data_IF_162727144977
#
_entry.id   IF_162727144977
#
_cell.length_a   1.000
_cell.length_b   1.000
_cell.length_c   1.000
_cell.angle_alpha   90.00
_cell.angle_beta   90.00
_cell.angle_gamma   90.00
#
_symmetry.space_group_name_H-M   'P 1'
#
loop_
_entity.id
_entity.type
_entity.pdbx_description
1 polymer ?
#
# COMPACT_ATOMS: atom_id res chain seq x y z
N UNK A 1 -16.22 -4.51 -1.11
CA UNK A 1 -15.05 -3.99 -0.46
C UNK A 1 -15.36 -3.61 0.95
N UNK A 2 -14.52 -4.08 1.76
CA UNK A 2 -13.65 -4.15 3.24
C UNK A 2 -13.42 -2.91 3.32
N UNK A 3 -13.59 -1.99 3.89
CA UNK A 3 -13.43 -0.71 5.17
C UNK A 3 -13.25 -1.03 6.63
N UNK A 4 -11.98 -0.56 7.25
CA UNK A 4 -11.57 -0.85 8.62
C UNK A 4 -11.27 0.83 9.17
N UNK A 5 -11.94 1.54 9.55
CA UNK A 5 -11.31 2.83 10.49
C UNK A 5 -10.63 2.58 11.38
N UNK A 6 -9.09 2.97 11.40
CA UNK A 6 -8.68 3.70 12.01
C UNK A 6 -7.80 4.91 11.72
N UNK A 7 -7.70 5.88 12.95
CA UNK A 7 -7.13 6.99 12.79
C UNK A 7 -5.35 6.66 12.91
N UNK A 8 -4.39 7.52 11.64
CA UNK A 8 -3.02 7.32 12.32
C UNK A 8 -2.86 8.00 10.98
N UNK A 9 -1.62 8.73 11.56
CA UNK A 9 -0.76 9.16 10.71
C UNK A 9 0.48 8.51 10.10
N UNK A 10 0.68 7.08 10.80
CA UNK A 10 2.27 6.70 10.68
C UNK A 10 1.58 5.08 11.37
N UNK A 11 1.48 4.17 10.45
CA UNK A 11 0.88 2.89 10.68
C UNK A 11 2.00 1.61 9.84
N UNK A 12 1.88 0.35 10.22
CA UNK A 12 2.16 -0.81 10.00
C UNK A 12 0.97 -1.43 9.72
N UNK A 13 0.93 -1.86 8.04
CA UNK A 13 -0.79 -2.58 7.93
C UNK A 13 0.34 -4.25 7.29
N UNK A 14 -0.18 -5.61 7.72
CA UNK A 14 0.41 -6.63 7.25
C UNK A 14 -0.81 -7.39 6.93
N UNK A 15 -0.76 -7.98 5.94
CA UNK A 15 -1.61 -9.09 5.11
C UNK A 15 -1.09 -10.55 4.54
N UNK A 16 -1.91 -11.23 4.49
CA UNK A 16 -1.51 -12.61 3.56
C UNK A 16 -2.83 -12.89 2.56
N UNK A 17 -2.15 -12.81 1.29
CA UNK A 17 -3.47 -12.67 0.48
C UNK A 17 -3.06 -14.00 -0.70
N UNK A 18 -4.11 -14.17 -1.92
CA UNK A 18 -4.68 -14.88 -2.78
C UNK A 18 -5.07 -14.42 -4.00
N UNK A 19 -4.56 -14.15 -5.03
CA UNK A 19 -5.84 -13.17 -5.87
C UNK A 19 -6.97 -13.81 -6.58
N UNK A 20 -6.81 -14.96 -6.49
CA UNK A 20 -8.18 -15.77 -6.54
C UNK A 20 -8.76 -16.08 -8.09
N UNK A 21 -8.45 -15.25 -8.75
CA UNK A 21 -8.69 -15.40 -10.24
C UNK A 21 -8.64 -13.64 -10.79
N UNK A 22 -9.11 -12.87 -9.77
CA UNK A 22 -9.31 -11.22 -9.33
C UNK A 22 -7.93 -10.68 -10.28
N UNK A 23 -8.28 -9.88 -11.57
CA UNK A 23 -7.18 -9.48 -12.13
C UNK A 23 -6.71 -8.12 -11.54
N UNK A 24 -7.26 -7.81 -10.27
CA UNK A 24 -6.51 -6.64 -9.38
C UNK A 24 -7.54 -6.47 -7.71
N UNK A 25 -6.25 -6.67 -7.24
CA UNK A 25 -7.02 -6.62 -5.44
C UNK A 25 -6.23 -5.34 -5.14
N UNK A 26 -6.53 -4.30 -4.42
CA UNK A 26 -5.82 -3.25 -4.01
C UNK A 26 -6.07 -2.95 -2.20
N UNK A 27 -4.76 -2.39 -1.48
CA UNK A 27 -5.12 -1.92 0.10
C UNK A 27 -4.80 -0.22 -0.24
N UNK A 28 -6.18 0.08 -0.10
CA UNK A 28 -6.41 1.37 0.01
C UNK A 28 -6.27 1.86 1.44
N UNK A 29 -5.78 3.13 1.28
CA UNK A 29 -5.49 4.25 2.50
C UNK A 29 -6.00 5.33 2.29
N UNK A 30 -6.84 5.61 3.08
CA UNK A 30 -8.32 7.09 3.27
C UNK A 30 -8.17 7.84 3.95
N UNK A 31 -7.81 9.18 4.01
CA UNK A 31 -8.59 10.04 5.21
C UNK A 31 -10.14 10.64 5.18
N UNK A 32 -10.37 11.31 6.20
CA UNK A 32 -11.88 11.78 6.23
C UNK A 32 -12.58 12.42 4.81
N UNK A 33 -12.19 12.46 3.66
CA UNK A 33 -12.23 12.99 2.81
C UNK A 33 -12.53 12.00 1.53
N UNK A 34 -11.25 11.30 1.00
CA UNK A 34 -10.98 10.56 0.16
C UNK A 34 -9.78 9.63 0.00
N UNK A 35 -9.81 8.81 -0.66
CA UNK A 35 -8.65 7.98 -1.24
C UNK A 35 -7.32 8.93 -0.86
N UNK A 36 -6.58 8.41 -1.02
CA UNK A 36 -5.18 9.21 -0.23
C UNK A 36 -3.81 8.04 -1.15
N UNK A 37 -3.30 7.02 -0.93
CA UNK A 37 -2.47 6.18 -1.50
C UNK A 37 -2.91 4.49 -1.19
N UNK A 38 -2.60 3.66 -2.18
CA UNK A 38 -3.05 2.07 -1.97
C UNK A 38 -1.51 1.86 -2.77
N UNK A 39 -1.45 0.55 -2.24
CA UNK A 39 -0.68 -0.70 -2.83
C UNK A 39 -1.87 -1.61 -4.02
N UNK A 40 -1.58 -1.05 -5.42
CA UNK A 40 -2.15 -1.76 -6.02
C UNK A 40 -1.70 -3.29 -6.29
N UNK A 41 -2.09 -4.12 -6.43
CA UNK A 41 -1.86 -6.17 -6.66
C UNK A 41 -1.95 -6.56 -7.91
N UNK A 42 -1.92 -7.28 -9.08
CA UNK A 42 -2.22 -7.99 -9.76
C UNK A 42 -0.98 -8.73 -10.60
N UNK A 43 -1.26 -10.08 -11.16
CA UNK A 43 -0.55 -10.83 -11.63
C UNK A 43 0.67 -10.75 -12.08
N UNK A 44 0.99 -9.41 -12.30
CA UNK A 44 2.67 -9.03 -13.01
C UNK A 44 3.05 -7.81 -11.77
N UNK A 45 2.72 -8.10 -10.69
CA UNK A 45 3.36 -7.78 -9.40
C UNK A 45 2.65 -6.38 -8.97
N UNK A 46 3.40 -5.60 -8.07
CA UNK A 46 2.53 -4.36 -7.51
C UNK A 46 3.04 -2.81 -7.83
N UNK A 47 2.30 -2.03 -7.56
CA UNK A 47 2.53 -0.88 -7.88
C UNK A 47 1.54 0.15 -6.55
N UNK A 48 3.07 0.93 -5.92
CA UNK A 48 3.11 1.51 -4.79
C UNK A 48 2.76 3.10 -4.96
N UNK A 49 1.41 3.31 -4.64
CA UNK A 49 1.18 5.00 -5.54
C UNK A 49 0.48 6.39 -4.39
N UNK A 50 0.90 7.55 -4.51
CA UNK A 50 -0.61 8.67 -4.23
C UNK A 50 -1.76 8.24 -4.99
N UNK A 51 -3.10 8.25 -4.65
CA UNK A 51 -3.91 8.25 -5.40
C UNK A 51 -4.42 9.77 -5.70
N UNK A 52 -5.57 9.79 -6.72
CA UNK A 52 -5.88 11.17 -7.39
C UNK A 52 -7.10 11.47 -6.05
N UNK A 53 -7.14 13.13 -5.33
CA UNK A 53 -7.37 13.16 -4.38
C UNK A 53 -8.29 14.39 -4.59
N UNK A 54 -8.55 14.78 -5.65
CA UNK A 54 -9.88 15.64 -5.67
C UNK A 54 -10.81 15.29 -7.28
N UNK A 55 -10.11 14.21 -8.44
CA UNK A 55 -11.24 13.53 -9.32
C UNK A 55 -10.95 14.46 -10.37
N UNK A 56 -11.76 15.50 -10.52
CA UNK A 56 -11.82 16.38 -11.43
C UNK A 56 -11.46 17.41 -11.69
N UNK A 57 -10.52 17.93 -10.44
CA UNK A 57 -9.00 18.57 -9.59
C UNK A 57 -7.81 18.48 -10.63
N UNK A 58 -6.92 19.87 -10.37
CA UNK A 58 -5.06 19.17 -10.25
C UNK A 58 -4.83 18.54 -9.76
N UNK A 59 -5.07 17.75 -8.40
CA UNK A 59 -4.38 16.87 -8.05
C UNK A 59 -4.53 15.27 -8.77
N UNK A 60 -3.40 14.64 -9.24
CA UNK A 60 -3.42 13.39 -9.75
C UNK A 60 -2.92 12.59 -9.24
N UNK A 61 -2.80 10.81 -9.62
CA UNK A 61 -2.58 10.26 -9.24
C UNK A 61 -0.80 9.69 -9.25
N UNK A 62 0.01 9.76 -8.38
CA UNK A 62 1.37 9.52 -8.67
C UNK A 62 1.88 8.44 -8.26
N UNK A 63 2.32 7.50 -9.36
CA UNK A 63 2.93 6.23 -8.71
C UNK A 63 4.47 6.30 -8.35
N UNK A 64 4.71 5.95 -7.50
CA UNK A 64 6.11 6.05 -7.05
C UNK A 64 6.76 4.67 -7.37
N UNK A 65 6.09 3.27 -7.21
CA UNK A 65 7.22 2.64 -7.56
C UNK A 65 6.34 1.56 -8.47
N UNK A 66 6.77 1.19 -9.35
CA UNK A 66 6.33 -0.76 -10.13
C UNK A 66 7.15 -1.58 -9.49
N UNK A 67 7.22 -2.56 -8.78
CA UNK A 67 7.71 -3.57 -8.76
C UNK A 67 7.24 -5.04 -9.53
N UNK A 68 7.75 -5.56 -10.85
CA UNK A 68 7.54 -6.43 -11.30
C UNK A 68 7.93 -8.12 -10.66
N UNK A 69 6.69 -8.68 -10.17
CA UNK A 69 6.92 -9.91 -9.81
C UNK A 69 5.78 -11.06 -10.43
N UNK A 70 6.07 -12.28 -10.30
CA UNK A 70 4.85 -13.31 -10.45
C UNK A 70 4.67 -13.95 -9.23
N UNK A 71 3.27 -14.06 -9.15
CA UNK A 71 2.68 -14.79 -7.73
C UNK A 71 2.11 -16.21 -8.52
N UNK A 72 2.58 -17.37 -8.07
CA UNK A 72 2.21 -18.42 -7.87
C UNK A 72 0.79 -18.97 -7.61
N UNK A 73 0.46 -19.93 -8.14
CA UNK A 73 -1.11 -20.36 -8.16
C UNK A 73 -1.34 -21.27 -7.29
N UNK A 74 -1.82 -21.10 -5.81
CA UNK A 74 -2.34 -20.89 -4.55
C UNK A 74 -1.58 -20.45 -3.41
N UNK A 75 -0.63 -20.16 -3.65
CA UNK A 75 -0.05 -19.08 -2.65
C UNK A 75 -0.36 -18.25 -1.81
N UNK A 76 0.33 -17.79 -0.48
CA UNK A 76 -0.40 -16.37 0.33
C UNK A 76 0.84 -15.80 0.34
N UNK A 77 1.43 -15.32 -0.30
CA UNK A 77 2.05 -13.93 -0.03
C UNK A 77 1.88 -13.41 0.32
N UNK A 78 2.80 -12.80 1.69
CA UNK A 78 2.58 -11.52 2.69
C UNK A 78 3.36 -10.62 2.39
N UNK A 79 1.98 -9.38 2.67
CA UNK A 79 2.54 -8.07 1.65
C UNK A 79 2.76 -6.99 3.50
N UNK A 80 3.83 -5.87 3.46
CA UNK A 80 3.96 -5.80 4.40
C UNK A 80 3.61 -3.96 4.06
N UNK A 81 3.08 -2.95 4.67
CA UNK A 81 3.01 -1.66 4.19
C UNK A 81 3.34 -0.58 5.35
N UNK A 82 3.87 -0.04 5.27
CA UNK A 82 4.66 1.07 6.39
C UNK A 82 4.16 1.82 5.95
N UNK A 83 3.58 3.20 6.82
CA UNK A 83 3.65 4.71 6.62
C UNK A 83 3.96 5.38 7.38
N UNK A 84 4.85 6.33 6.76
CA UNK A 84 5.76 7.28 8.25
C UNK A 84 5.53 8.84 7.87
N UNK A 85 4.62 9.18 8.01
CA UNK A 85 4.27 10.64 7.39
C UNK A 85 3.93 10.75 6.04
N UNK A 86 4.52 11.87 5.28
CA UNK A 86 4.43 11.78 3.71
C UNK A 86 5.24 10.66 2.82
N UNK A 87 5.76 9.51 3.46
CA UNK A 87 6.34 8.66 3.00
C UNK A 87 5.44 7.51 3.14
N UNK A 88 5.48 6.12 2.11
CA UNK A 88 5.34 4.77 2.13
C UNK A 88 6.37 3.64 1.44
N UNK A 89 5.90 2.61 2.34
CA UNK A 89 6.83 1.49 1.63
C UNK A 89 5.75 0.25 1.78
N UNK A 90 6.47 -0.71 0.56
CA UNK A 90 5.87 -1.78 0.40
C UNK A 90 6.74 -2.83 0.16
N UNK A 91 6.72 -3.71 1.08
CA UNK A 91 7.28 -5.34 0.37
C UNK A 91 6.41 -6.01 0.52
N UNK A 92 6.46 -7.39 -0.43
CA UNK A 92 5.97 -8.37 -0.46
C UNK A 92 6.96 -9.80 -0.42
N UNK A 93 6.11 -10.54 0.00
CA UNK A 93 7.03 -11.92 0.12
C UNK A 93 7.99 -12.34 -1.37
N UNK A 94 9.00 -13.01 -1.66
CA UNK A 94 9.45 -12.75 -3.26
C UNK A 94 9.44 -11.69 -3.64
N UNK A 95 9.58 -10.19 -3.18
CA UNK A 95 9.66 -9.58 -4.27
C UNK A 95 11.38 -8.90 -4.31
N UNK A 96 12.00 -8.41 -4.98
CA UNK A 96 13.25 -8.42 -5.65
C UNK A 96 13.49 -7.30 -5.47
N UNK A 97 12.81 -6.45 -4.92
CA UNK A 97 13.03 -4.95 -4.39
C UNK A 97 11.33 -4.72 -3.41
N UNK A 98 11.85 -3.65 -2.66
CA UNK A 98 10.13 -3.06 -1.94
C UNK A 98 9.81 -1.82 -3.19
N UNK A 99 8.61 -1.62 -2.72
CA UNK A 99 8.15 -0.57 -3.32
C UNK A 99 8.40 1.02 -2.36
N UNK A 100 8.54 1.92 -2.92
CA UNK A 100 8.76 3.30 -2.01
C UNK A 100 8.55 4.34 -3.11
N UNK A 101 8.22 5.33 -2.03
CA UNK A 101 7.89 6.93 -2.40
C UNK A 101 7.39 7.70 -1.47
N UNK A 102 7.78 9.07 -2.06
CA UNK A 102 7.33 10.45 -0.67
C UNK A 102 6.31 11.47 -1.50
N UNK A 103 5.18 11.45 -0.70
CA UNK A 103 4.73 12.67 -1.62
C UNK A 103 3.62 13.91 -0.29
N UNK A 104 3.75 15.10 -0.28
CA UNK A 104 3.24 15.88 1.20
C UNK A 104 1.73 15.06 1.68
N UNK A 105 1.07 15.31 0.43
CA UNK A 105 -0.61 14.67 0.67
C UNK A 105 -0.77 13.67 1.42
N UNK A 106 0.30 12.87 2.06
CA UNK A 106 0.42 11.54 2.66
C UNK A 106 0.76 12.22 3.59
N UNK A 107 1.26 13.50 3.80
CA UNK A 107 1.68 13.49 5.82
C UNK A 107 0.46 14.23 6.20
N UNK A 108 -0.52 13.38 6.51
CA UNK A 108 -2.12 13.87 7.23
C UNK A 108 -2.62 12.77 7.92
N UNK A 109 -3.36 12.82 8.48
CA UNK A 109 -3.90 12.21 9.53
C UNK A 109 -5.00 10.91 8.60
N UNK A 110 -4.72 9.71 8.25
CA UNK A 110 -5.46 8.45 7.81
C UNK A 110 -6.44 8.58 8.40
N UNK A 111 -8.05 8.18 7.81
CA UNK A 111 -9.25 7.52 8.88
C UNK A 111 -9.56 6.41 8.77
N UNK A 112 -9.25 5.43 8.12
CA UNK A 112 -9.61 3.72 7.02
C UNK A 112 -8.44 3.66 6.17
N UNK A 113 -7.77 2.51 6.21
CA UNK A 113 -7.66 1.20 5.66
C UNK A 113 -8.62 0.35 4.64
N UNK A 114 -8.81 0.20 3.57
CA UNK A 114 -9.96 -0.18 2.77
C UNK A 114 -8.92 -1.54 1.64
N UNK A 115 -9.91 -2.50 1.38
CA UNK A 115 -10.00 -3.55 0.91
C UNK A 115 -10.55 -3.56 -0.88
N UNK A 116 -9.99 -3.23 -1.77
CA UNK A 116 -10.63 -3.77 -3.09
C UNK A 116 -10.20 -4.75 -3.91
N UNK A 117 -11.49 -5.58 -4.68
CA UNK A 117 -11.22 -6.15 -5.72
C UNK A 117 -11.91 -6.16 -6.80
N UNK A 118 -11.33 -6.37 -7.74
CA UNK A 118 -11.48 -6.44 -9.23
C UNK A 118 -11.96 -7.61 -10.35
N UNK A 119 -12.61 -7.78 -11.04
CA UNK A 119 -12.52 -8.63 -11.87
C UNK A 119 -12.17 -10.12 -11.68
N UNK A 120 -12.70 -10.47 -10.33
CA UNK A 120 -12.66 -12.09 -9.92
C UNK A 120 -12.41 -12.11 -8.94
N UNK A 121 -12.90 -13.07 -7.99
CA UNK A 121 -12.47 -13.50 -6.64
C UNK A 121 -11.20 -13.40 -6.48
N UNK A 122 -10.92 -13.11 -4.61
CA UNK A 122 -9.55 -12.83 -4.10
C UNK A 122 -9.91 -12.98 -2.84
N UNK A 123 -8.70 -14.06 -1.90
CA UNK A 123 -8.51 -13.80 -0.45
C UNK A 123 -7.63 -13.24 -0.24
N UNK A 124 -8.25 -12.81 1.18
CA UNK A 124 -7.19 -12.22 2.42
C UNK A 124 -7.25 -13.04 3.65
N UNK A 125 -6.20 -12.69 4.52
CA UNK A 125 -5.66 -13.98 5.93
C UNK A 125 -4.98 -12.66 6.28
N UNK A 126 -4.27 -13.14 7.73
CA UNK A 126 -3.71 -12.57 8.95
C UNK A 126 -3.41 -11.13 8.82
N UNK A 127 -4.41 -10.50 8.90
CA UNK A 127 -4.93 -9.15 8.34
C UNK A 127 -4.60 -8.50 9.96
N UNK A 128 -3.18 -7.41 9.87
CA UNK A 128 -2.88 -6.32 10.73
C UNK A 128 -3.28 -5.05 10.46
N UNK A 129 -2.79 -4.13 11.50
CA UNK A 129 -3.16 -2.95 10.97
C UNK A 129 -2.48 -2.21 12.44
N UNK A 130 -1.16 -1.78 12.41
CA UNK A 130 -1.35 -1.30 14.10
C UNK A 130 -0.46 0.41 14.26
N UNK A 131 -0.80 1.24 14.82
CA UNK A 131 -0.81 2.47 14.56
C UNK A 131 0.81 2.47 14.86
N UNK A 132 1.57 2.96 14.01
CA UNK A 132 3.28 3.34 14.76
C UNK A 132 3.95 4.38 15.15
N UNK A 133 4.88 4.73 15.62
CA UNK A 133 5.61 5.67 16.40
C UNK A 133 6.56 5.27 14.58
N UNK A 134 7.21 6.65 14.19
CA UNK A 134 8.26 6.87 13.34
C UNK A 134 9.40 6.02 13.89
N UNK A 135 10.11 5.01 12.78
CA UNK A 135 11.31 4.44 12.90
C UNK A 135 12.55 5.20 13.40
N UNK A 136 13.01 4.84 14.73
CA UNK A 136 14.40 5.60 14.99
C UNK A 136 15.58 5.75 14.16
N UNK A 137 15.81 4.33 13.58
CA UNK A 137 16.44 4.48 12.39
C UNK A 137 16.01 4.67 10.72
N UNK A 138 14.97 5.42 10.56
CA UNK A 138 14.25 5.87 9.57
C UNK A 138 15.01 6.83 8.41
N UNK A 139 15.86 7.70 9.04
CA UNK A 139 17.02 8.38 7.88
C UNK A 139 17.71 7.56 7.40
N UNK A 140 18.34 6.96 8.17
CA UNK A 140 19.04 5.84 7.42
C UNK A 140 18.40 4.77 6.41
N UNK A 141 17.32 4.49 6.77
CA UNK A 141 16.89 3.13 5.63
C UNK A 141 16.24 3.90 4.66
N UNK A 142 15.80 5.27 4.80
CA UNK A 142 15.45 5.76 3.76
C UNK A 142 16.30 6.28 2.39
N UNK A 143 17.68 6.10 3.17
CA UNK A 143 18.87 6.33 2.35
C UNK A 143 19.08 5.21 1.56
N UNK A 144 18.95 4.20 1.86
CA UNK A 144 18.70 2.62 1.67
C UNK A 144 17.68 2.33 0.44
N UNK A 145 16.98 3.40 0.56
CA UNK A 145 15.29 2.98 -0.12
C UNK A 145 15.71 3.91 -1.51
N UNK A 146 16.45 4.86 -1.48
CA UNK A 146 16.26 6.09 -2.45
C UNK A 146 17.83 6.10 -3.49
N UNK A 147 18.73 5.17 -3.09
CA UNK A 147 20.09 4.68 -3.97
C UNK A 147 19.92 3.61 -4.62
N UNK A 148 18.52 3.34 -5.11
CA UNK A 148 18.38 2.09 -5.63
C UNK A 148 16.91 2.01 -7.10
#
# INVERSE_FOLDING_TARGET
>A
MIRRPLAFTNAIITFSFRLGGARQISRSINDAKEHVCRVVINAKGFVVQKDDHDHDGPDKAVIFARVPMTFALGEWPTAIVEINGAEMVAQIDGAAKVGFGAHELLNRTKANLGFTVAGGPAEFRDVSGTVAKMRPDWAETKMRLEAK
#
